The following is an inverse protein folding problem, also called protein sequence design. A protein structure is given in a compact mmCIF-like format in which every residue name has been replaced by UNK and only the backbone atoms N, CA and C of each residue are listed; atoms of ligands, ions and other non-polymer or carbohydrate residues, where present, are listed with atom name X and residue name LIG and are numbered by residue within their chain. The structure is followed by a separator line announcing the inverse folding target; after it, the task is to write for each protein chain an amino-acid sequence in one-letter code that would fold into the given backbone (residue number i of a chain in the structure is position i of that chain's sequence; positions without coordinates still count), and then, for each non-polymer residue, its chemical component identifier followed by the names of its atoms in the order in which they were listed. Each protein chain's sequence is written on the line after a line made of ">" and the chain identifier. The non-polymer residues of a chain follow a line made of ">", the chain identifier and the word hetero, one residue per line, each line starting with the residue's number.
data_IF_839679630407
#
_entry.id   IF_839679630407
#
_cell.length_a   1.000
_cell.length_b   1.000
_cell.length_c   1.000
_cell.angle_alpha   90.00
_cell.angle_beta   90.00
_cell.angle_gamma   90.00
#
_symmetry.space_group_name_H-M   'P 1'
#
loop_
_entity.id
_entity.type
_entity.pdbx_description
1 polymer ?
#
# COMPACT_ATOMS: atom_id res chain seq x y z
N UNK A 1 -33.84 23.13 5.85
CA UNK A 1 -32.28 23.15 5.90
C UNK A 1 -32.23 24.91 5.16
N UNK A 2 -31.74 25.76 6.14
CA UNK A 2 -31.46 26.83 5.40
C UNK A 2 -30.05 27.02 5.42
N UNK A 3 -29.84 27.36 4.32
CA UNK A 3 -28.25 27.36 3.65
C UNK A 3 -27.89 29.39 3.67
N UNK A 4 -27.30 29.68 5.08
CA UNK A 4 -27.24 31.20 4.68
C UNK A 4 -25.71 30.95 4.87
N UNK A 5 -25.41 31.94 3.84
CA UNK A 5 -24.11 33.61 3.54
C UNK A 5 -22.56 32.53 3.12
N UNK A 6 -22.42 32.93 2.09
CA UNK A 6 -21.30 33.10 0.86
C UNK A 6 -20.49 34.51 1.37
N UNK A 7 -19.67 34.63 2.50
CA UNK A 7 -18.36 35.21 2.50
C UNK A 7 -17.39 35.21 1.55
N UNK A 8 -17.31 36.27 0.32
CA UNK A 8 -16.07 36.18 -0.86
C UNK A 8 -15.24 36.94 0.28
N UNK A 9 -13.92 35.73 0.16
CA UNK A 9 -12.58 36.45 0.60
C UNK A 9 -12.28 36.59 -0.16
N UNK A 10 -11.14 37.86 -0.65
CA UNK A 10 -10.14 38.13 -1.01
C UNK A 10 -8.85 37.57 -1.31
N UNK A 11 -8.59 36.90 -2.61
CA UNK A 11 -7.40 35.80 -2.68
C UNK A 11 -7.36 33.97 -2.35
N UNK A 12 -8.51 33.77 -2.77
CA UNK A 12 -8.46 32.47 -3.51
C UNK A 12 -8.04 31.17 -2.35
N UNK A 13 -7.66 31.25 -1.14
CA UNK A 13 -7.61 30.18 -0.24
C UNK A 13 -9.04 30.26 1.09
N UNK A 14 -9.44 29.31 0.62
CA UNK A 14 -10.58 28.59 1.57
C UNK A 14 -10.34 28.24 2.22
N UNK A 15 -9.80 28.90 3.40
CA UNK A 15 -9.32 28.34 5.14
C UNK A 15 -10.53 27.96 5.44
N UNK A 16 -10.61 26.38 5.20
CA UNK A 16 -11.55 25.74 5.84
C UNK A 16 -11.10 25.67 7.55
N UNK A 17 -11.87 26.31 8.74
CA UNK A 17 -11.39 26.18 10.08
C UNK A 17 -11.62 24.44 10.23
N UNK A 18 -10.59 24.00 10.63
CA UNK A 18 -10.89 22.42 11.10
C UNK A 18 -12.29 22.15 12.13
N UNK A 19 -13.35 22.20 11.91
CA UNK A 19 -14.41 21.68 12.67
C UNK A 19 -14.26 20.34 11.68
N UNK A 20 -14.15 19.06 12.12
CA UNK A 20 -14.49 18.20 11.94
C UNK A 20 -16.26 17.80 12.07
N UNK A 21 -16.39 17.95 10.91
CA UNK A 21 -17.81 18.08 10.43
C UNK A 21 -17.75 16.47 10.37
N UNK A 22 -19.07 15.53 11.49
CA UNK A 22 -19.84 14.62 10.86
C UNK A 22 -19.80 14.26 9.70
N UNK A 23 -19.19 14.24 8.38
CA UNK A 23 -19.72 14.43 6.95
C UNK A 23 -20.61 13.27 6.73
N UNK A 24 -20.78 11.45 7.17
CA UNK A 24 -21.61 10.86 6.91
C UNK A 24 -22.24 10.51 8.32
N UNK A 25 -23.28 9.69 7.98
CA UNK A 25 -24.45 9.14 9.63
C UNK A 25 -23.78 7.92 10.32
N UNK A 26 -22.30 7.57 9.21
CA UNK A 26 -22.40 6.00 9.85
C UNK A 26 -20.62 6.44 9.88
N UNK A 27 -20.35 6.44 11.27
CA UNK A 27 -19.49 6.19 11.80
C UNK A 27 -18.03 5.87 11.43
N UNK A 28 -18.07 4.03 10.71
CA UNK A 28 -17.23 3.97 9.96
C UNK A 28 -16.40 5.27 8.60
N UNK A 29 -17.07 5.64 8.24
CA UNK A 29 -17.10 6.39 6.89
C UNK A 29 -16.28 7.78 7.03
N UNK A 30 -16.85 8.53 8.37
CA UNK A 30 -15.97 9.34 8.99
C UNK A 30 -14.62 9.26 9.15
N UNK A 31 -14.61 7.87 9.99
CA UNK A 31 -13.45 7.27 10.54
C UNK A 31 -12.83 6.78 8.91
N UNK A 32 -12.93 6.07 8.45
CA UNK A 32 -11.76 6.04 7.08
C UNK A 32 -11.07 7.25 6.20
N UNK A 33 -12.33 8.03 5.79
CA UNK A 33 -12.18 9.38 5.21
C UNK A 33 -11.19 10.34 6.15
N UNK A 34 -10.76 10.54 7.40
CA UNK A 34 -9.71 10.77 8.30
C UNK A 34 -8.66 9.80 8.10
N UNK A 35 -8.32 8.79 8.08
CA UNK A 35 -7.82 8.03 7.91
C UNK A 35 -6.75 8.06 6.79
N UNK A 36 -7.57 8.26 5.73
CA UNK A 36 -7.42 8.51 4.20
C UNK A 36 -6.78 9.79 4.22
N UNK A 37 -7.21 10.17 4.57
CA UNK A 37 -6.70 11.81 4.09
C UNK A 37 -5.39 12.35 5.47
N UNK A 38 -5.07 10.95 6.29
CA UNK A 38 -3.78 11.71 7.02
C UNK A 38 -2.77 10.96 6.26
N UNK A 39 -3.42 9.62 5.53
CA UNK A 39 -2.28 8.95 4.74
C UNK A 39 -1.82 9.47 3.71
N UNK A 40 -2.59 10.52 3.23
CA UNK A 40 -2.06 11.22 1.92
C UNK A 40 -1.44 12.44 2.78
N UNK A 41 -1.39 13.10 3.87
CA UNK A 41 -0.81 14.08 4.22
C UNK A 41 0.66 13.71 4.73
N UNK A 42 0.86 12.50 5.48
CA UNK A 42 1.96 11.53 5.82
C UNK A 42 3.00 11.57 4.31
N UNK A 43 2.29 10.52 3.56
CA UNK A 43 2.80 10.31 2.61
C UNK A 43 3.25 11.33 1.40
N UNK A 44 2.56 12.49 1.30
CA UNK A 44 2.21 13.42 -0.17
C UNK A 44 4.10 13.68 -0.80
N UNK A 45 4.96 13.63 0.02
CA UNK A 45 6.17 14.13 -0.44
C UNK A 45 6.56 12.38 -1.32
N UNK A 46 6.46 11.35 -0.13
CA UNK A 46 6.77 10.33 -0.80
C UNK A 46 5.76 9.52 -2.13
N UNK A 47 4.62 10.26 -1.73
CA UNK A 47 4.05 10.05 -3.77
C UNK A 47 4.58 10.41 -5.05
N UNK A 48 5.25 11.89 -4.49
CA UNK A 48 5.30 12.37 -5.51
C UNK A 48 6.82 11.74 -6.05
N UNK A 49 7.63 11.16 -4.90
CA UNK A 49 9.12 10.38 -5.44
C UNK A 49 8.35 9.07 -6.55
N UNK A 50 7.82 8.85 -5.77
CA UNK A 50 7.04 7.42 -6.04
C UNK A 50 6.50 7.35 -7.67
N UNK A 51 5.81 8.58 -7.64
CA UNK A 51 5.06 8.86 -9.32
C UNK A 51 6.47 9.12 -10.26
N UNK A 52 7.54 9.61 -9.90
CA UNK A 52 8.29 9.70 -10.65
C UNK A 52 9.53 8.33 -11.24
N UNK A 53 9.35 7.44 -10.14
CA UNK A 53 9.93 6.16 -10.40
C UNK A 53 9.21 5.30 -11.15
N UNK A 54 7.55 5.00 -10.64
CA UNK A 54 6.49 4.69 -11.55
C UNK A 54 6.56 5.01 -12.86
N UNK A 55 6.68 6.09 -13.20
CA UNK A 55 6.75 6.72 -14.49
C UNK A 55 8.19 6.39 -15.45
N UNK A 56 9.45 6.43 -14.53
CA UNK A 56 10.43 5.99 -15.31
C UNK A 56 9.84 4.35 -15.39
N UNK A 57 9.76 3.71 -14.67
CA UNK A 57 9.56 2.21 -15.05
C UNK A 57 8.56 2.24 -16.30
N UNK A 58 7.41 2.95 -16.01
CA UNK A 58 6.87 2.64 -17.84
C UNK A 58 7.37 3.08 -18.45
N UNK A 59 7.97 4.21 -18.86
CA UNK A 59 8.88 4.49 -19.97
C UNK A 59 10.13 3.54 -20.33
N UNK A 60 10.48 2.97 -19.25
CA UNK A 60 11.67 1.86 -19.72
C UNK A 60 11.07 0.50 -19.96
N UNK A 61 9.60 0.19 -20.10
CA UNK A 61 8.81 -1.02 -20.25
C UNK A 61 9.52 -2.21 -19.26
N UNK A 62 9.28 -1.65 -18.13
CA UNK A 62 9.54 -2.90 -17.03
C UNK A 62 8.46 -3.09 -15.92
N UNK A 63 8.42 -4.19 -15.80
CA UNK A 63 7.34 -4.69 -14.76
C UNK A 63 7.11 -3.81 -13.51
N UNK A 64 5.67 -3.77 -12.88
CA UNK A 64 6.08 -4.16 -12.04
C UNK A 64 5.19 -4.75 -10.98
N UNK A 65 5.55 -5.30 -9.97
CA UNK A 65 5.48 -7.03 -9.47
C UNK A 65 4.52 -6.33 -8.42
N UNK A 66 3.85 -7.09 -7.78
CA UNK A 66 3.03 -6.57 -6.20
C UNK A 66 3.14 -8.23 -5.52
N UNK A 67 3.79 -8.67 -4.57
CA UNK A 67 3.36 -9.01 -3.14
C UNK A 67 3.10 -8.84 -2.08
N UNK A 68 1.84 -9.79 -1.43
CA UNK A 68 1.40 -9.92 0.04
C UNK A 68 1.13 -10.57 -0.12
N UNK A 69 0.65 -11.41 1.72
CA UNK A 69 0.22 -12.29 1.95
C UNK A 69 -0.99 -12.43 3.08
N UNK A 70 -1.58 -13.32 2.91
CA UNK A 70 -3.34 -13.09 3.66
C UNK A 70 -3.61 -11.97 2.96
N UNK A 71 -4.47 -11.36 3.17
CA UNK A 71 -5.50 -10.29 3.00
C UNK A 71 -4.60 -9.19 2.12
N UNK A 72 -3.26 -9.29 2.08
CA UNK A 72 -2.65 -8.15 1.84
C UNK A 72 -2.24 -8.62 0.28
N UNK A 73 -2.81 -9.97 -0.21
CA UNK A 73 -2.64 -10.21 -1.64
C UNK A 73 -3.51 -8.92 -2.51
N UNK A 74 -4.87 -8.42 -2.00
CA UNK A 74 -6.23 -7.58 -2.02
C UNK A 74 -5.75 -6.35 -3.36
N UNK A 75 -3.82 -5.93 -2.93
CA UNK A 75 -3.41 -4.79 -3.90
C UNK A 75 -2.93 -5.16 -4.89
N UNK A 76 -2.82 -6.54 -5.11
CA UNK A 76 -2.36 -7.19 -5.99
C UNK A 76 -3.13 -7.07 -6.79
N UNK A 77 -4.43 -7.86 -6.60
CA UNK A 77 -5.65 -7.97 -7.53
C UNK A 77 -6.27 -6.57 -7.99
N UNK A 78 -6.14 -5.58 -6.88
CA UNK A 78 -6.67 -4.12 -7.43
C UNK A 78 -5.56 -3.60 -8.53
N UNK A 79 -4.64 -4.11 -8.88
CA UNK A 79 -3.77 -3.13 -9.34
C UNK A 79 -3.53 -3.44 -10.96
N UNK A 80 -4.08 -4.98 -10.84
CA UNK A 80 -3.68 -6.05 -12.02
C UNK A 80 -4.95 -5.84 -12.97
N UNK A 81 -4.99 -6.23 -14.11
CA UNK A 81 -5.59 -6.47 -15.13
C UNK A 81 -7.24 -6.46 -14.63
N UNK A 82 -6.96 -4.69 -14.57
CA UNK A 82 -8.32 -4.15 -14.69
C UNK A 82 -8.41 -2.86 -15.76
N UNK A 83 -9.68 -2.76 -15.88
CA UNK A 83 -10.16 -0.95 -16.42
C UNK A 83 -9.72 0.14 -16.15
N UNK A 84 -8.95 0.91 -16.39
CA UNK A 84 -8.13 2.38 -15.72
C UNK A 84 -7.21 1.83 -15.48
N UNK A 85 -6.44 0.81 -14.86
CA UNK A 85 -5.35 0.18 -14.56
C UNK A 85 -4.12 0.30 -15.78
N UNK A 86 -3.12 -0.09 -15.13
CA UNK A 86 -1.54 -0.31 -15.89
C UNK A 86 -1.49 -1.43 -16.27
N UNK A 87 -1.24 -1.42 -17.54
CA UNK A 87 -0.27 -2.73 -18.10
C UNK A 87 0.42 -3.40 -18.15
N UNK A 88 1.48 -2.61 -17.37
CA UNK A 88 2.52 -3.55 -16.77
C UNK A 88 2.77 -4.24 -15.46
N UNK A 89 1.34 -4.29 -15.38
CA UNK A 89 1.58 -4.91 -13.69
C UNK A 89 1.44 -6.59 -13.58
N UNK A 90 2.03 -7.11 -12.55
CA UNK A 90 2.45 -8.43 -12.09
C UNK A 90 1.73 -8.70 -10.91
N UNK A 91 0.77 -9.27 -10.87
CA UNK A 91 0.58 -9.72 -9.35
C UNK A 91 0.89 -11.34 -9.24
N UNK A 92 1.74 -10.87 -7.92
CA UNK A 92 2.20 -12.34 -7.97
C UNK A 92 1.33 -13.26 -6.77
N UNK A 93 0.03 -13.88 -7.10
CA UNK A 93 -1.20 -14.15 -6.30
C UNK A 93 -0.93 -16.38 -6.48
N UNK A 94 0.31 -16.37 -5.49
CA UNK A 94 0.52 -17.72 -5.08
C UNK A 94 -0.26 -18.33 -4.39
N UNK A 95 -0.92 -19.46 -4.63
CA UNK A 95 -2.30 -19.87 -3.83
C UNK A 95 -2.15 -20.44 -2.11
N UNK A 96 -0.85 -20.67 -1.87
CA UNK A 96 -0.43 -21.25 -1.01
C UNK A 96 -0.05 -19.96 0.05
N UNK A 97 0.12 -18.57 -0.12
CA UNK A 97 -0.25 -17.51 1.07
C UNK A 97 -0.78 -16.80 0.55
N UNK A 98 -1.83 -16.91 -0.59
CA UNK A 98 -3.31 -15.77 -0.10
C UNK A 98 -4.24 -16.65 0.69
N UNK A 99 -5.11 -16.08 1.04
CA UNK A 99 -6.18 -16.46 1.68
C UNK A 99 -7.23 -17.34 0.57
N UNK A 100 -7.29 -17.54 -0.33
CA UNK A 100 -8.18 -19.05 -1.60
C UNK A 100 -7.53 -20.33 -0.58
N UNK A 101 -6.59 -20.81 -0.26
CA UNK A 101 -6.13 -21.95 0.11
C UNK A 101 -7.45 -21.64 1.60
N UNK A 102 -7.32 -21.18 2.37
CA UNK A 102 -7.80 -21.04 4.04
C UNK A 102 -7.07 -19.84 4.75
N UNK A 103 -7.43 -18.97 5.43
CA UNK A 103 -6.70 -17.81 5.89
C UNK A 103 -5.53 -18.77 7.21
N UNK A 104 -6.26 -19.82 7.73
CA UNK A 104 -5.19 -20.31 8.59
C UNK A 104 -4.29 -20.69 7.89
N UNK A 105 -4.26 -21.64 6.89
CA UNK A 105 -2.91 -22.57 6.20
C UNK A 105 -2.32 -20.97 5.66
N UNK A 106 -2.65 -19.84 5.35
CA UNK A 106 -1.87 -18.47 4.72
C UNK A 106 -0.88 -18.26 6.38
N UNK A 107 -1.53 -18.04 7.24
CA UNK A 107 -1.12 -17.07 8.23
C UNK A 107 -0.03 -17.95 8.94
N UNK A 108 0.26 -19.32 8.50
CA UNK A 108 1.22 -19.97 9.17
C UNK A 108 2.36 -20.39 7.95
N UNK A 109 1.50 -20.17 6.85
CA UNK A 109 2.94 -20.21 5.82
C UNK A 109 3.45 -18.59 5.32
N UNK A 110 2.64 -17.75 6.25
CA UNK A 110 3.28 -16.31 5.75
C UNK A 110 4.60 -16.44 6.45
N UNK A 111 5.01 -17.25 7.90
CA UNK A 111 6.18 -17.05 8.78
C UNK A 111 6.97 -18.44 8.52
N UNK A 112 6.94 -18.44 7.78
CA UNK A 112 7.95 -19.72 7.31
C UNK A 112 9.03 -19.08 6.41
N UNK A 113 10.72 -19.11 6.71
CA UNK A 113 11.35 -18.78 5.89
C UNK A 113 12.24 -19.59 4.95
N UNK A 114 12.37 -19.23 3.91
CA UNK A 114 12.29 -19.67 2.71
C UNK A 114 11.72 -19.83 1.66
N UNK A 115 10.06 -19.43 2.02
CA UNK A 115 9.20 -20.01 1.16
C UNK A 115 8.77 -18.59 0.28
N UNK A 116 9.32 -17.40 0.34
CA UNK A 116 9.76 -16.20 -0.21
C UNK A 116 10.53 -16.38 -1.97
N UNK A 117 11.53 -16.95 -1.50
CA UNK A 117 12.37 -17.52 -3.09
C UNK A 117 11.85 -18.47 -3.75
N UNK A 118 11.24 -19.75 -3.54
CA UNK A 118 10.19 -20.21 -3.96
C UNK A 118 9.63 -19.55 -4.39
N UNK A 119 8.67 -18.55 -4.05
CA UNK A 119 7.54 -18.18 -4.33
C UNK A 119 8.09 -17.00 -6.24
N UNK A 120 9.14 -16.26 -5.39
CA UNK A 120 10.16 -15.01 -6.13
C UNK A 120 10.22 -16.01 -7.67
N UNK A 121 11.26 -17.01 -7.68
CA UNK A 121 11.54 -18.25 -8.30
C UNK A 121 10.28 -18.55 -9.50
N UNK A 122 9.16 -18.34 -9.32
CA UNK A 122 8.06 -19.03 -9.82
C UNK A 122 7.64 -17.49 -11.02
N UNK A 123 8.62 -16.35 -10.63
CA UNK A 123 8.27 -15.25 -11.70
C UNK A 123 9.10 -14.75 -12.14
N UNK A 124 9.61 -14.07 -13.41
CA UNK A 124 10.29 -13.89 -14.14
C UNK A 124 10.16 -12.27 -13.89
N UNK A 125 11.51 -11.90 -13.04
CA UNK A 125 11.76 -10.59 -11.71
C UNK A 125 13.21 -10.01 -12.61
N UNK A 126 13.00 -9.20 -13.11
CA UNK A 126 14.59 -8.88 -13.45
C UNK A 126 14.89 -7.45 -12.70
N UNK A 127 15.98 -7.41 -12.89
CA UNK A 127 16.98 -6.19 -12.49
C UNK A 127 16.28 -5.15 -12.98
N UNK A 128 16.13 -3.80 -11.75
CA UNK A 128 15.09 -2.45 -12.11
C UNK A 128 14.00 -2.18 -12.26
N UNK A 129 12.85 -4.02 -12.40
CA UNK A 129 11.83 -3.63 -11.90
C UNK A 129 11.53 -2.99 -10.59
N UNK A 130 10.30 -3.34 -10.51
CA UNK A 130 9.68 -2.23 -9.18
C UNK A 130 8.79 -3.17 -7.93
N UNK A 131 9.21 -3.99 -7.15
CA UNK A 131 8.42 -4.32 -6.35
C UNK A 131 7.34 -3.90 -4.90
N UNK A 132 6.57 -3.71 -5.53
CA UNK A 132 5.41 -3.83 -3.95
C UNK A 132 5.23 -5.00 -3.10
N UNK A 133 5.52 -4.57 -1.86
CA UNK A 133 5.75 -5.79 -1.07
C UNK A 133 4.59 -5.05 -0.02
N UNK A 134 3.15 -5.79 0.12
CA UNK A 134 2.14 -5.19 1.18
C UNK A 134 2.28 -6.03 2.72
N UNK A 135 2.27 -5.78 3.31
CA UNK A 135 2.40 -6.32 5.09
C UNK A 135 1.67 -4.87 5.79
N UNK A 136 0.66 -4.86 6.65
CA UNK A 136 1.02 -4.00 7.18
C UNK A 136 1.14 -4.42 8.88
N UNK A 137 1.82 -5.62 9.05
CA UNK A 137 2.93 -5.48 10.00
C UNK A 137 4.27 -5.84 9.84
N UNK A 138 4.37 -5.88 9.04
CA UNK A 138 5.54 -6.32 8.18
C UNK A 138 7.09 -7.19 8.88
N UNK A 139 6.30 -7.92 9.66
CA UNK A 139 7.27 -8.67 10.88
C UNK A 139 7.37 -9.89 10.70
N UNK A 140 6.36 -10.61 9.60
CA UNK A 140 6.88 -12.01 9.20
C UNK A 140 7.85 -12.16 8.11
N UNK A 141 7.76 -13.24 7.95
CA UNK A 141 9.18 -13.67 7.30
C UNK A 141 9.18 -13.26 5.85
N UNK A 142 7.81 -14.25 5.36
CA UNK A 142 7.47 -14.00 3.64
C UNK A 142 8.10 -12.24 3.34
N UNK A 143 7.40 -11.64 4.16
CA UNK A 143 7.88 -10.23 3.15
C UNK A 143 8.70 -9.58 3.44
N UNK A 144 9.50 -9.64 4.23
CA UNK A 144 10.72 -9.90 4.85
C UNK A 144 12.30 -10.16 3.92
N UNK A 145 12.07 -11.34 3.94
CA UNK A 145 12.68 -12.52 2.35
C UNK A 145 12.63 -11.80 1.13
N UNK A 146 11.18 -11.62 0.90
CA UNK A 146 10.82 -11.20 -0.16
C UNK A 146 11.35 -9.78 -0.70
N UNK A 147 11.61 -9.12 0.35
CA UNK A 147 12.52 -7.92 0.37
C UNK A 147 14.21 -8.14 0.23
N UNK A 148 14.92 -8.97 1.02
CA UNK A 148 15.67 -8.89 0.60
C UNK A 148 16.50 -10.05 -0.60
N UNK A 149 15.56 -10.44 -1.10
CA UNK A 149 16.00 -11.41 -2.66
C UNK A 149 15.80 -10.19 -3.61
N UNK A 150 14.69 -9.18 -3.18
CA UNK A 150 14.70 -8.09 -4.48
C UNK A 150 15.77 -7.03 -4.54
N UNK A 151 16.44 -6.72 -2.91
CA UNK A 151 17.20 -6.36 -2.68
C UNK A 151 19.19 -7.02 -3.81
N UNK A 152 18.87 -8.03 -3.43
CA UNK A 152 20.20 -9.06 -4.10
C UNK A 152 20.28 -8.67 -5.28
N UNK A 153 18.71 -8.71 -6.03
CA UNK A 153 18.81 -9.29 -7.68
C UNK A 153 18.40 -7.67 -7.87
N UNK A 154 18.48 -6.64 -7.23
CA UNK A 154 18.94 -5.61 -8.04
C UNK A 154 17.04 -4.64 -8.19
N UNK A 155 16.40 -5.12 -7.81
CA UNK A 155 14.87 -5.03 -7.97
C UNK A 155 14.59 -3.75 -7.01
N UNK A 156 14.36 -2.52 -7.22
CA UNK A 156 13.19 -1.69 -6.82
C UNK A 156 12.20 -2.03 -6.06
N UNK A 157 12.29 -1.31 -4.19
CA UNK A 157 11.16 -2.01 -3.46
C UNK A 157 10.84 -0.96 -2.82
N UNK A 158 8.81 -1.18 -2.63
CA UNK A 158 8.02 -0.42 -2.56
C UNK A 158 7.36 -1.14 -1.05
N UNK A 159 7.69 -0.92 0.44
CA UNK A 159 6.87 -1.30 1.29
C UNK A 159 5.35 -0.47 1.54
N UNK A 160 4.71 -1.56 0.97
CA UNK A 160 2.92 -0.74 1.58
C UNK A 160 2.69 -1.30 3.16
N UNK A 161 2.58 -0.34 4.29
CA UNK A 161 3.02 -1.01 5.41
C UNK A 161 2.38 0.09 6.47
N UNK A 162 2.04 -0.21 7.88
CA UNK A 162 1.69 0.37 8.89
C UNK A 162 2.51 0.76 9.79
N UNK A 163 3.43 1.47 9.47
CA UNK A 163 4.95 1.95 10.22
C UNK A 163 4.60 2.01 11.63
N UNK A 164 3.49 2.42 12.49
CA UNK A 164 3.84 2.57 13.51
C UNK A 164 3.19 1.31 14.46
N UNK A 165 2.51 0.40 13.36
CA UNK A 165 2.38 -1.08 14.46
C UNK A 165 3.31 -1.78 13.99
N UNK A 166 4.40 -1.69 12.94
CA UNK A 166 5.47 -2.28 12.75
C UNK A 166 6.41 -2.49 13.80
N UNK A 167 6.87 -0.57 13.84
CA UNK A 167 7.67 -0.30 14.83
C UNK A 167 7.45 -0.66 16.33
N UNK A 168 6.45 -1.12 16.72
CA UNK A 168 5.85 -1.30 18.35
C UNK A 168 5.75 -2.63 18.24
N UNK A 169 6.04 -3.84 16.74
CA UNK A 169 6.19 -5.39 17.27
C UNK A 169 7.59 -5.48 17.03
N UNK A 170 7.80 -6.91 17.50
CA UNK A 170 9.02 -7.39 17.26
C UNK A 170 9.00 -8.02 16.18
N UNK A 171 10.04 -8.36 15.51
CA UNK A 171 10.63 -9.08 13.79
C UNK A 171 9.97 -10.56 14.39
N UNK A 172 9.05 -11.29 13.53
CA UNK A 172 9.38 -12.65 13.55
C UNK A 172 10.29 -13.47 12.82
N UNK A 173 11.27 -12.69 12.10
CA UNK A 173 12.54 -13.41 10.94
C UNK A 173 13.11 -13.12 11.73
N UNK A 174 14.42 -14.15 11.83
CA UNK A 174 15.87 -14.45 11.94
C UNK A 174 16.67 -13.33 12.31
N UNK A 175 16.80 -12.44 11.19
CA UNK A 175 17.05 -10.94 11.13
C UNK A 175 17.28 -10.09 12.27
N UNK A 176 15.93 -10.05 12.57
CA UNK A 176 15.46 -9.01 13.43
C UNK A 176 14.94 -7.86 12.81
N UNK A 177 14.88 -7.61 11.49
CA UNK A 177 14.48 -6.82 10.76
C UNK A 177 13.38 -6.57 10.48
N UNK A 178 12.66 -5.49 10.11
CA UNK A 178 10.98 -5.42 9.44
C UNK A 178 11.22 -4.98 8.26
N UNK A 179 10.30 -5.51 7.13
CA UNK A 179 10.10 -4.84 5.69
C UNK A 179 10.57 -3.80 5.59
N UNK A 180 9.77 -2.79 6.42
CA UNK A 180 9.66 -1.17 6.20
C UNK A 180 11.68 -0.51 5.79
N UNK A 181 12.69 -1.13 7.14
CA UNK A 181 13.93 -1.08 7.06
C UNK A 181 14.74 -1.61 6.14
N UNK A 182 14.46 -2.10 5.01
CA UNK A 182 14.67 -3.16 3.91
C UNK A 182 14.39 -2.68 2.47
N UNK A 183 13.13 -2.03 2.41
CA UNK A 183 12.62 -1.66 1.29
C UNK A 183 13.05 0.12 0.87
N UNK A 184 13.58 0.21 -0.27
CA UNK A 184 13.95 1.29 -0.96
C UNK A 184 13.01 2.42 -0.17
N UNK A 185 11.71 2.50 -0.26
CA UNK A 185 10.60 3.39 -0.34
C UNK A 185 9.31 3.04 0.81
N UNK A 186 8.83 3.43 1.08
CA UNK A 186 8.27 3.16 2.04
C UNK A 186 6.23 4.18 2.05
N UNK A 187 5.35 3.47 2.01
CA UNK A 187 4.06 4.28 1.97
C UNK A 187 3.67 3.52 3.24
N UNK A 188 3.52 4.61 4.63
CA UNK A 188 2.66 4.13 5.24
C UNK A 188 0.87 4.44 5.35
N UNK A 189 0.14 3.19 6.03
CA UNK A 189 -1.25 2.94 6.06
C UNK A 189 -2.06 4.19 6.91
N UNK A 190 -0.90 4.29 7.55
CA UNK A 190 -1.65 5.31 8.78
C UNK A 190 -3.00 4.93 9.48
N UNK A 191 -3.18 3.30 9.22
CA UNK A 191 -4.47 2.93 9.89
C UNK A 191 -4.09 2.51 11.34
N UNK A 192 -5.31 2.34 12.28
CA UNK A 192 -5.32 1.93 13.80
C UNK A 192 -4.11 0.69 13.70
N UNK A 193 -3.79 0.50 14.72
CA UNK A 193 -2.21 -0.77 15.30
C UNK A 193 -3.71 -1.69 15.28
N UNK A 194 -3.58 -3.15 14.75
CA UNK A 194 -4.82 -3.83 14.73
C UNK A 194 -5.69 -4.12 13.81
N UNK A 195 -5.68 -2.99 13.00
CA UNK A 195 -6.33 -2.35 11.24
C UNK A 195 -7.86 -2.81 11.85
N UNK A 196 -8.08 -2.27 12.98
CA UNK A 196 -9.82 -2.03 13.58
C UNK A 196 -9.94 -0.50 13.85
N UNK A 197 -10.75 0.07 13.21
CA UNK A 197 -10.97 1.41 13.03
C UNK A 197 -12.05 1.87 14.28
N UNK A 198 -13.02 1.19 14.58
CA UNK A 198 -13.99 0.88 15.51
C UNK A 198 -13.81 0.29 16.72
N UNK A 199 -14.51 0.50 17.89
CA UNK A 199 -15.03 -0.13 18.84
C UNK A 199 -16.21 -0.64 19.49
N UNK A 200 -17.11 -1.43 19.27
CA UNK A 200 -18.55 -1.42 19.48
C UNK A 200 -18.52 -2.51 20.53
N UNK A 201 -18.88 -1.81 21.78
CA UNK A 201 -19.10 -2.76 23.31
C UNK A 201 -17.92 -3.31 23.26
N UNK A 202 -16.39 -2.90 23.33
CA UNK A 202 -15.22 -3.64 23.37
C UNK A 202 -15.53 -4.35 22.52
N UNK A 203 -15.66 -4.68 20.91
CA UNK A 203 -15.37 -5.73 20.05
C UNK A 203 -14.46 -4.56 18.58
N UNK A 204 -13.52 -4.95 18.77
CA UNK A 204 -13.08 -4.49 17.54
C UNK A 204 -13.03 -4.66 15.89
N UNK A 205 -12.89 -3.85 15.53
CA UNK A 205 -13.51 -4.22 14.13
C UNK A 205 -13.49 -2.93 13.12
N UNK A 206 -14.17 -2.83 11.69
CA UNK A 206 -14.07 -2.00 10.93
C UNK A 206 -12.31 -1.91 10.41
N UNK A 207 -11.85 -2.97 9.31
CA UNK A 207 -10.76 -2.92 8.74
C UNK A 207 -10.43 -1.81 7.79
N UNK A 208 -9.28 -0.84 7.44
CA UNK A 208 -9.04 -0.31 6.42
C UNK A 208 -7.37 -0.36 5.87
N UNK A 209 -6.89 -1.52 6.40
CA UNK A 209 -5.39 -1.53 5.75
C UNK A 209 -5.73 -1.72 4.05
N UNK A 210 -6.36 -2.46 3.73
CA UNK A 210 -6.39 -2.22 2.05
C UNK A 210 -7.43 -1.61 1.93
N UNK A 211 -8.32 -0.36 1.95
CA UNK A 211 -8.54 0.28 1.51
C UNK A 211 -7.82 1.52 1.50
N UNK A 212 -6.72 1.80 2.75
CA UNK A 212 -6.55 2.59 2.37
C UNK A 212 -4.66 2.37 1.58
N UNK A 213 -4.12 1.57 1.56
CA UNK A 213 -3.25 1.06 0.71
C UNK A 213 -3.92 1.13 -0.90
N UNK A 214 -4.59 0.93 -1.08
CA UNK A 214 -5.10 0.83 -2.30
C UNK A 214 -5.33 2.24 -2.77
N UNK A 215 -5.73 3.45 -2.17
CA UNK A 215 -6.19 4.53 -2.26
C UNK A 215 -4.60 5.31 -2.69
N UNK A 216 -3.56 5.03 -1.69
CA UNK A 216 -2.25 5.66 -1.73
C UNK A 216 -1.71 5.44 -3.19
N UNK A 217 -1.43 3.67 -3.52
CA UNK A 217 -1.21 3.55 -4.59
C UNK A 217 -1.57 3.67 -6.21
N UNK A 218 -3.26 3.84 -5.61
CA UNK A 218 -3.94 4.45 -7.03
C UNK A 218 -4.01 6.18 -6.96
N UNK A 219 -3.23 6.50 -6.15
CA UNK A 219 -2.85 8.05 -6.32
C UNK A 219 -1.51 7.96 -6.79
N UNK A 220 -0.19 6.76 -6.42
CA UNK A 220 0.97 7.30 -6.97
C UNK A 220 0.74 6.86 -8.28
N UNK A 221 0.39 5.81 -8.98
CA UNK A 221 0.40 5.30 -10.44
C UNK A 221 -0.30 6.29 -11.11
N UNK A 222 -1.66 6.87 -10.75
CA UNK A 222 -2.12 8.03 -11.63
C UNK A 222 -1.42 9.28 -11.80
N UNK A 223 -0.93 9.35 -10.95
CA UNK A 223 0.29 10.94 -10.62
C UNK A 223 1.44 10.55 -11.66
N UNK A 224 1.98 9.16 -11.61
CA UNK A 224 2.81 8.53 -13.10
C UNK A 224 2.25 8.75 -14.31
N UNK A 225 1.27 8.71 -14.65
CA UNK A 225 0.54 8.51 -15.66
C UNK A 225 0.61 9.91 -16.36
N UNK A 226 0.11 10.72 -15.58
CA UNK A 226 0.75 12.57 -15.89
C UNK A 226 1.77 12.60 -16.44
N UNK A 227 2.90 12.21 -15.86
CA UNK A 227 3.77 12.32 -15.73
C UNK A 227 4.63 11.79 -17.09
N UNK A 228 4.17 10.46 -17.50
CA UNK A 228 4.25 9.62 -18.45
C UNK A 228 3.70 10.93 -20.10
N UNK A 229 2.50 11.03 -19.82
CA UNK A 229 1.91 11.50 -20.89
C UNK A 229 2.41 12.90 -21.10
N UNK A 230 2.43 13.87 -19.92
CA UNK A 230 3.06 15.01 -20.01
C UNK A 230 4.46 14.72 -21.07
N UNK A 231 5.22 13.70 -20.81
CA UNK A 231 6.45 13.18 -21.99
C UNK A 231 6.04 12.78 -23.01
N UNK A 232 5.02 12.76 -23.21
CA UNK A 232 4.60 12.36 -25.07
C UNK A 232 4.48 10.40 -25.15
N UNK A 233 4.55 10.15 -23.62
CA UNK A 233 4.11 8.54 -23.89
C UNK A 233 2.64 8.28 -23.83
N UNK A 234 2.45 7.20 -24.04
CA UNK A 234 1.03 6.52 -24.49
C UNK A 234 1.81 4.74 -23.70
N UNK A 235 1.37 4.73 -22.26
CA UNK A 235 1.31 3.93 -21.66
C UNK A 235 0.21 2.73 -21.93
#
# INVERSE_FOLDING_TARGET
>A
MKFKGKQKGINGVIIIKTEVLCMYEFEYMNKLTECLQEGYETNKETIKELAEVFAKNIMEDRIIHTFGTGHSHMIGIELFARAGGLGNINAMLDPDVITSNGAQRSCALEKLSGLSDIVYDNYKINAGDLMIISSNSGRNAMPIEMAMRCKKEGVITLAVTNLKQSQQTTSRHASGKKLYELCDYVLDTCVPSGDAMMDVNGLKTGPASTIASMALLNTVWTEAIKIVTDKGFRP
#
